data_IF_386968742239
#
_entry.id   IF_386968742239
#
_cell.length_a   1.000
_cell.length_b   1.000
_cell.length_c   1.000
_cell.angle_alpha   90.00
_cell.angle_beta   90.00
_cell.angle_gamma   90.00
#
_symmetry.space_group_name_H-M   'P 1'
#
loop_
_entity.id
_entity.type
_entity.pdbx_description
1 polymer ?
#
# COMPACT_ATOMS: atom_id res chain seq x y z
N UNK A 1 -12.68 -8.81 4.03
CA UNK A 1 -12.22 -8.82 2.72
C UNK A 1 -10.83 -9.78 2.70
N UNK A 2 -11.01 -10.59 1.65
CA UNK A 2 -9.84 -11.36 1.85
C UNK A 2 -8.77 -10.38 0.62
N UNK A 3 -7.54 -10.41 1.44
CA UNK A 3 -6.13 -9.92 0.88
C UNK A 3 -5.48 -10.40 -0.05
N UNK A 4 -5.25 -9.92 -0.82
CA UNK A 4 -4.83 -10.85 -2.27
C UNK A 4 -3.08 -10.67 -1.57
N UNK A 5 -2.46 -11.20 -2.58
CA UNK A 5 -1.15 -11.50 -2.12
C UNK A 5 -0.26 -10.16 -2.41
N UNK A 6 -0.35 -9.61 -3.37
CA UNK A 6 0.46 -8.23 -3.56
C UNK A 6 0.27 -7.28 -2.16
N UNK A 7 -0.96 -7.38 -1.95
CA UNK A 7 -1.40 -6.53 -0.95
C UNK A 7 -0.62 -6.58 0.06
N UNK A 8 -0.73 -8.02 0.44
CA UNK A 8 -0.16 -8.82 1.65
C UNK A 8 2.05 -8.11 1.68
N UNK A 9 2.70 -8.73 0.16
CA UNK A 9 3.48 -8.31 0.50
C UNK A 9 3.63 -6.63 0.44
N UNK A 10 2.86 -5.52 0.23
CA UNK A 10 3.53 -4.35 0.70
C UNK A 10 3.02 -3.86 1.95
N UNK A 11 1.80 -4.73 2.68
CA UNK A 11 1.94 -4.46 4.08
C UNK A 11 3.42 -4.93 4.57
N UNK A 12 3.75 -6.27 4.31
CA UNK A 12 4.91 -6.95 5.23
C UNK A 12 5.94 -6.47 4.97
N UNK A 13 6.10 -5.30 3.82
CA UNK A 13 7.62 -4.92 3.77
C UNK A 13 7.43 -3.24 4.72
N UNK A 14 6.10 -2.84 4.97
CA UNK A 14 6.00 -1.91 5.65
C UNK A 14 6.56 -2.17 7.36
N UNK A 15 5.62 -3.15 7.36
CA UNK A 15 5.69 -3.75 8.89
C UNK A 15 7.00 -4.18 9.25
N UNK A 16 8.03 -4.52 8.60
CA UNK A 16 9.12 -5.27 8.69
C UNK A 16 10.17 -4.51 8.77
N UNK A 17 10.02 -3.13 8.12
CA UNK A 17 10.69 -1.76 8.33
C UNK A 17 10.35 -0.69 9.58
N UNK A 18 9.72 -1.47 10.62
CA UNK A 18 9.12 -0.71 11.83
C UNK A 18 7.78 0.16 11.16
N UNK A 19 7.09 0.30 10.79
CA UNK A 19 6.10 0.75 10.35
C UNK A 19 4.59 0.40 10.76
N UNK A 20 3.61 0.58 10.83
CA UNK A 20 2.15 0.11 10.53
C UNK A 20 1.39 0.57 8.99
N UNK A 21 0.88 -0.97 8.37
CA UNK A 21 0.69 -0.40 7.46
C UNK A 21 -1.72 -0.68 7.81
N UNK A 22 -2.08 -0.56 7.08
CA UNK A 22 -3.74 -0.30 7.49
C UNK A 22 -4.30 0.01 5.84
N UNK A 23 -5.31 -0.60 5.89
CA UNK A 23 -6.22 -0.62 4.39
C UNK A 23 -7.02 0.61 4.54
N UNK A 24 -7.43 1.55 3.65
CA UNK A 24 -8.01 2.73 4.01
C UNK A 24 -9.24 2.93 2.62
N UNK A 25 -10.00 3.94 2.70
CA UNK A 25 -10.70 4.48 1.60
C UNK A 25 -11.56 3.41 1.08
N UNK A 26 -12.15 3.36 -0.16
CA UNK A 26 -12.85 2.81 -0.81
C UNK A 26 -13.17 0.85 -0.74
N UNK A 27 -11.77 0.40 -0.51
CA UNK A 27 -11.27 -0.91 -0.57
C UNK A 27 -12.07 -1.30 1.10
N UNK A 28 -12.36 -0.62 1.72
CA UNK A 28 -12.97 -1.24 3.26
C UNK A 28 -14.17 -1.06 3.53
N UNK A 29 -14.71 0.37 2.82
CA UNK A 29 -16.29 0.79 2.77
C UNK A 29 -16.73 -0.70 1.42
N UNK A 30 -16.07 -0.86 0.80
CA UNK A 30 -17.20 -1.74 -0.28
C UNK A 30 -16.75 -3.44 0.43
N UNK A 31 -15.32 -3.37 1.03
CA UNK A 31 -15.62 -5.05 1.81
C UNK A 31 -16.58 -5.37 3.25
N UNK A 32 -17.14 -3.87 3.36
CA UNK A 32 -17.89 -4.20 4.49
C UNK A 32 -19.44 -4.36 3.66
N UNK A 33 -19.72 -3.12 2.66
CA UNK A 33 -20.36 -3.68 1.98
C UNK A 33 -21.05 -4.71 1.47
N UNK A 34 -20.14 -5.76 1.14
CA UNK A 34 -20.06 -7.10 0.05
C UNK A 34 -20.31 -6.57 -1.27
N UNK A 35 -19.45 -5.41 -1.73
CA UNK A 35 -19.38 -5.15 -3.05
C UNK A 35 -18.11 -5.36 -3.40
N UNK A 36 -17.64 -5.17 -4.91
CA UNK A 36 -16.67 -5.73 -5.77
C UNK A 36 -15.54 -4.85 -5.04
N UNK A 37 -14.69 -4.80 -5.16
CA UNK A 37 -13.14 -3.58 -4.10
C UNK A 37 -12.38 -3.79 -5.56
N UNK A 38 -12.40 -2.38 -6.26
CA UNK A 38 -11.74 -2.63 -7.39
C UNK A 38 -10.33 -1.62 -7.34
N UNK A 39 -9.82 -1.08 -6.17
CA UNK A 39 -8.80 -0.36 -6.16
C UNK A 39 -8.20 -0.74 -4.60
N UNK A 40 -7.46 -0.68 -4.47
CA UNK A 40 -6.71 -0.89 -2.88
C UNK A 40 -6.15 0.60 -2.62
N UNK A 41 -6.20 1.03 -1.39
CA UNK A 41 -5.06 1.87 -0.76
C UNK A 41 -4.65 1.80 0.53
N UNK A 42 -3.45 1.98 1.04
CA UNK A 42 -3.44 1.66 2.29
C UNK A 42 -2.45 3.11 2.71
N UNK A 43 -2.59 3.09 4.54
CA UNK A 43 -2.04 4.30 5.28
C UNK A 43 -1.03 3.90 6.13
N UNK A 44 0.45 4.28 5.99
CA UNK A 44 0.90 4.18 6.85
C UNK A 44 1.86 5.10 7.81
N UNK A 45 2.00 4.95 8.62
CA UNK A 45 3.08 6.15 9.72
C UNK A 45 4.46 6.62 9.25
N UNK A 46 4.80 5.51 7.91
CA UNK A 46 5.82 5.86 7.39
C UNK A 46 6.04 7.38 6.79
N UNK A 47 7.25 7.99 6.58
CA UNK A 47 7.15 9.54 5.93
C UNK A 47 6.91 8.66 4.73
N UNK A 48 6.86 9.59 3.14
CA UNK A 48 6.97 8.85 1.62
C UNK A 48 8.55 8.34 1.97
N UNK A 49 9.63 8.94 1.96
CA UNK A 49 11.07 8.72 1.99
C UNK A 49 11.22 7.43 2.60
N UNK A 50 10.71 6.73 3.74
CA UNK A 50 10.94 5.76 4.73
C UNK A 50 9.72 4.70 4.10
N UNK A 51 8.65 5.18 3.25
CA UNK A 51 7.54 4.09 2.68
C UNK A 51 8.77 3.64 1.14
N UNK A 52 9.00 4.56 0.54
CA UNK A 52 10.24 3.73 -0.38
C UNK A 52 11.21 3.09 -0.48
N UNK A 53 11.97 3.21 1.11
CA UNK A 53 13.04 2.48 1.30
C UNK A 53 12.47 1.07 1.97
N UNK A 54 11.05 0.83 2.48
CA UNK A 54 10.80 -0.44 2.86
C UNK A 54 10.63 -1.19 1.79
N UNK A 55 9.38 -0.42 0.79
CA UNK A 55 9.21 -1.47 -0.49
C UNK A 55 10.24 -1.56 -1.66
N UNK A 56 11.47 -1.05 -1.43
CA UNK A 56 12.61 -0.85 -2.12
C UNK A 56 13.76 -1.87 -1.83
N UNK A 57 13.34 -2.16 -0.12
CA UNK A 57 13.99 -3.52 0.15
C UNK A 57 13.66 -4.96 -0.34
N UNK A 58 12.47 -4.91 -0.35
CA UNK A 58 11.62 -5.55 -0.78
C UNK A 58 11.20 -6.17 -2.47
N UNK A 59 12.43 -5.08 -3.05
CA UNK A 59 12.25 -4.85 -4.43
C UNK A 59 10.90 -4.55 -4.99
N UNK A 60 10.09 -4.09 -4.55
CA UNK A 60 9.08 -3.11 -5.31
C UNK A 60 9.30 -1.77 -5.72
N UNK A 61 8.50 -1.83 -6.96
CA UNK A 61 8.84 -0.53 -7.66
C UNK A 61 7.68 0.90 -7.12
N UNK A 62 8.02 1.49 -6.66
CA UNK A 62 7.94 2.88 -6.28
C UNK A 62 7.38 4.25 -7.28
N UNK A 63 6.81 4.93 -7.41
CA UNK A 63 6.28 6.30 -8.47
C UNK A 63 6.34 7.21 -6.90
N UNK A 64 7.49 8.22 -7.25
CA UNK A 64 6.95 9.70 -6.00
C UNK A 64 5.82 10.56 -6.63
N UNK A 65 4.55 9.98 -6.84
CA UNK A 65 3.64 10.44 -6.82
C UNK A 65 2.89 11.20 -5.41
N UNK A 66 2.38 12.53 -6.01
CA UNK A 66 2.15 13.44 -4.93
C UNK A 66 2.91 13.86 -3.26
N UNK A 67 4.15 13.35 -3.22
CA UNK A 67 4.93 13.28 -1.91
C UNK A 67 4.87 14.21 -1.70
N UNK A 68 4.59 15.85 -1.93
CA UNK A 68 4.56 17.15 -0.98
C UNK A 68 2.69 16.65 -0.07
N UNK A 69 2.32 15.86 -0.61
CA UNK A 69 1.11 15.62 0.18
C UNK A 69 1.24 14.22 0.81
N UNK A 70 2.30 13.43 1.22
CA UNK A 70 2.39 12.50 2.25
C UNK A 70 2.08 10.68 0.98
N UNK A 71 1.66 10.96 -0.54
CA UNK A 71 1.67 9.85 -0.89
C UNK A 71 3.00 9.45 -1.58
N UNK A 72 2.34 8.23 -2.62
CA UNK A 72 3.55 7.95 -3.51
C UNK A 72 2.81 6.34 -4.03
N UNK A 73 3.17 6.16 -5.03
CA UNK A 73 2.36 4.98 -5.74
C UNK A 73 3.43 3.69 -5.75
N UNK A 74 2.67 2.75 -4.94
CA UNK A 74 3.30 1.17 -5.44
C UNK A 74 2.91 0.23 -6.66
N UNK A 75 4.22 0.00 -7.25
CA UNK A 75 3.56 -0.80 -8.40
C UNK A 75 4.44 -2.26 -8.49
N UNK A 76 3.89 -3.50 -8.15
CA UNK A 76 4.26 -4.88 -7.78
C UNK A 76 2.72 -5.78 -9.46
N UNK A 77 3.69 -6.50 -9.58
CA UNK A 77 3.28 -6.99 -10.91
C UNK A 77 2.14 -6.63 -11.51
N UNK A 78 2.49 -5.30 -12.30
CA UNK A 78 1.61 -4.79 -13.20
C UNK A 78 0.91 -4.03 -12.36
N UNK A 79 0.34 -4.26 -11.08
CA UNK A 79 -0.61 -3.40 -10.52
C UNK A 79 -0.50 -2.53 -9.67
N UNK A 80 -0.76 -1.62 -9.26
CA UNK A 80 -1.23 -0.08 -8.92
C UNK A 80 -1.40 -0.21 -7.15
N UNK A 81 -1.09 0.55 -6.87
CA UNK A 81 -1.26 1.01 -5.23
C UNK A 81 -0.87 2.11 -4.76
#
# INVERSE_FOLDING_TARGET
MQVDHETSLIIDAIEEFGGEARLVGGCVRDSILQRDVHDIDLATNLLPNQTIKALKLRNIKTIPTGLKHGTITAVLNQKIF
#
